data_IF_913098971342
#
_entry.id   IF_913098971342
#
_cell.length_a   1.000
_cell.length_b   1.000
_cell.length_c   1.000
_cell.angle_alpha   90.00
_cell.angle_beta   90.00
_cell.angle_gamma   90.00
#
_symmetry.space_group_name_H-M   'P 1'
#
loop_
_entity.id
_entity.type
_entity.pdbx_description
1 polymer ?
#
# COMPACT_ATOMS: atom_id res chain seq x y z
N UNK A 1 -36.28 9.74 -3.31
CA UNK A 1 -35.59 9.32 -2.03
C UNK A 1 -34.36 8.17 -2.72
N UNK A 2 -33.00 8.12 -2.10
CA UNK A 2 -32.57 6.72 -2.30
C UNK A 2 -33.33 5.70 -1.09
N UNK A 3 -33.13 4.53 -1.70
CA UNK A 3 -33.45 3.39 -0.39
C UNK A 3 -31.69 3.49 -0.13
N UNK A 4 -31.64 3.21 1.72
CA UNK A 4 -30.98 3.05 2.71
C UNK A 4 -30.17 2.01 2.31
N UNK A 5 -28.88 1.93 2.72
CA UNK A 5 -28.23 0.50 2.34
C UNK A 5 -27.54 0.28 3.55
N UNK A 6 -27.65 -0.69 4.19
CA UNK A 6 -26.46 -1.16 5.05
C UNK A 6 -25.32 -1.26 4.75
N UNK A 7 -23.83 -1.25 5.92
CA UNK A 7 -22.50 -0.88 5.93
C UNK A 7 -21.78 -1.96 4.81
N UNK A 8 -22.53 -3.07 5.15
CA UNK A 8 -22.25 -4.18 4.73
C UNK A 8 -22.21 -3.97 2.82
N UNK A 9 -23.64 -3.56 2.49
CA UNK A 9 -24.03 -3.12 1.37
C UNK A 9 -23.34 -2.22 0.47
N UNK A 10 -23.14 -1.20 1.47
CA UNK A 10 -22.13 -0.01 0.99
C UNK A 10 -20.77 -0.05 0.56
N UNK A 11 -20.45 -1.16 1.57
CA UNK A 11 -18.49 -1.67 1.30
C UNK A 11 -18.35 -2.98 0.25
N UNK A 12 -19.55 -3.49 0.14
CA UNK A 12 -19.43 -4.32 -1.08
C UNK A 12 -19.25 -3.35 -2.42
N UNK A 13 -20.44 -2.37 -2.23
CA UNK A 13 -20.47 -1.28 -3.43
C UNK A 13 -19.34 -1.04 -3.72
N UNK A 14 -18.33 0.17 -2.95
CA UNK A 14 -17.13 0.77 -3.00
C UNK A 14 -16.14 -0.74 -3.36
N UNK A 15 -16.09 -1.68 -3.04
CA UNK A 15 -15.10 -3.23 -3.87
C UNK A 15 -15.22 -3.06 -4.85
N UNK A 16 -16.44 -3.50 -5.33
CA UNK A 16 -17.15 -4.08 -6.45
C UNK A 16 -16.81 -2.02 -7.53
N UNK A 17 -16.87 -1.79 -7.06
CA UNK A 17 -16.72 -0.12 -7.89
C UNK A 17 -15.17 -0.21 -8.13
N UNK A 18 -14.02 -0.35 -7.47
CA UNK A 18 -12.97 -0.46 -7.49
C UNK A 18 -12.17 -1.44 -8.31
N UNK A 19 -12.96 -2.92 -8.04
CA UNK A 19 -12.33 -3.81 -8.94
C UNK A 19 -13.02 -3.81 -10.27
N UNK A 20 -13.64 -3.21 -10.58
CA UNK A 20 -14.44 -3.33 -12.06
C UNK A 20 -13.76 -1.75 -12.79
N UNK A 21 -13.06 -0.80 -11.92
CA UNK A 21 -12.83 0.64 -12.59
C UNK A 21 -11.42 0.86 -12.54
N UNK A 22 -10.50 -0.19 -11.46
CA UNK A 22 -8.78 0.30 -11.67
C UNK A 22 -8.42 -0.48 -12.11
N UNK A 23 -7.45 -0.39 -13.08
CA UNK A 23 -5.87 -1.66 -13.48
C UNK A 23 -6.01 -2.38 -12.44
N UNK A 24 -5.62 -3.52 -13.16
CA UNK A 24 -4.95 -4.69 -12.11
C UNK A 24 -3.89 -4.41 -11.27
N UNK A 25 -2.61 -3.59 -11.71
CA UNK A 25 -1.57 -2.82 -11.09
C UNK A 25 -1.09 -1.35 -11.37
N UNK A 26 -0.57 -0.56 -10.22
CA UNK A 26 0.27 0.59 -10.44
C UNK A 26 1.63 0.74 -10.06
N UNK A 27 2.36 1.61 -10.51
CA UNK A 27 3.50 1.99 -10.28
C UNK A 27 3.21 3.65 -9.46
N UNK A 28 3.57 3.14 -8.47
CA UNK A 28 3.34 4.91 -7.25
C UNK A 28 4.51 5.00 -6.88
N UNK A 29 5.14 6.50 -6.87
CA UNK A 29 5.96 7.24 -5.79
C UNK A 29 5.12 7.52 -5.09
N UNK A 30 6.02 7.36 -3.81
CA UNK A 30 5.72 7.30 -2.36
C UNK A 30 6.78 7.71 -1.20
N UNK A 31 6.62 8.87 -0.11
CA UNK A 31 7.93 8.44 0.98
C UNK A 31 7.30 6.85 1.78
N UNK A 32 7.85 6.12 2.49
CA UNK A 32 7.19 5.28 3.52
C UNK A 32 7.35 6.29 4.96
N UNK A 33 6.22 6.83 5.21
CA UNK A 33 5.95 7.59 6.35
C UNK A 33 5.82 6.46 7.74
N UNK A 34 5.61 5.66 7.60
CA UNK A 34 5.83 4.59 8.82
C UNK A 34 6.07 3.03 8.25
N UNK A 35 6.45 2.28 9.03
CA UNK A 35 6.93 0.90 8.74
C UNK A 35 6.66 -0.29 9.85
N UNK A 36 6.04 -1.42 9.70
CA UNK A 36 6.41 -2.45 11.03
C UNK A 36 6.39 -3.66 10.44
N UNK A 37 7.17 -4.47 10.74
CA UNK A 37 7.52 -6.06 10.26
C UNK A 37 6.51 -6.59 11.54
N UNK A 38 5.31 -7.25 11.03
CA UNK A 38 4.86 -8.17 12.17
C UNK A 38 5.27 -9.51 12.36
N UNK A 39 5.25 -10.01 13.31
CA UNK A 39 6.02 -11.59 14.21
C UNK A 39 5.94 -12.35 12.90
N UNK A 40 4.80 -12.63 11.73
CA UNK A 40 4.74 -13.29 10.80
C UNK A 40 5.36 -13.11 9.35
N UNK A 41 6.15 -11.85 9.63
CA UNK A 41 6.69 -11.32 8.27
C UNK A 41 6.04 -10.50 7.19
N UNK A 42 5.39 -10.28 7.59
CA UNK A 42 4.45 -8.80 7.21
C UNK A 42 4.59 -7.77 7.59
N UNK A 43 5.14 -6.80 6.30
CA UNK A 43 5.77 -5.62 6.36
C UNK A 43 3.95 -4.66 6.11
N UNK A 44 3.45 -3.80 6.92
CA UNK A 44 2.80 -2.97 6.97
C UNK A 44 2.94 -1.36 6.92
N UNK A 45 2.91 -0.82 6.01
CA UNK A 45 3.71 0.17 5.96
C UNK A 45 2.47 1.65 5.64
N UNK A 46 2.84 2.90 6.21
CA UNK A 46 2.14 4.08 5.69
C UNK A 46 2.85 4.76 4.75
N UNK A 47 2.09 4.89 3.32
CA UNK A 47 2.63 5.86 2.67
C UNK A 47 2.39 6.89 2.25
N UNK A 48 3.10 8.08 2.21
CA UNK A 48 2.78 9.24 2.18
C UNK A 48 3.36 10.19 0.75
N UNK A 49 2.67 11.35 0.66
CA UNK A 49 3.04 12.22 -0.24
C UNK A 49 3.29 13.26 0.51
N UNK A 50 4.21 14.33 0.24
CA UNK A 50 4.21 15.63 1.29
C UNK A 50 5.13 16.67 -0.09
N UNK A 51 3.96 17.94 0.06
CA UNK A 51 4.01 19.38 -0.80
C UNK A 51 4.67 20.24 0.47
N UNK A 52 5.81 20.77 1.09
CA UNK A 52 6.14 22.06 1.48
C UNK A 52 5.80 21.27 2.88
N UNK A 53 6.64 19.98 3.37
CA UNK A 53 5.93 19.33 4.34
C UNK A 53 4.66 19.07 4.74
N UNK A 54 3.77 19.77 3.97
CA UNK A 54 2.66 19.41 4.36
C UNK A 54 1.66 17.78 3.88
N UNK A 55 1.33 17.17 4.35
CA UNK A 55 0.36 15.74 3.95
C UNK A 55 -0.23 15.73 2.91
N UNK A 56 -0.11 15.54 1.65
CA UNK A 56 -1.35 16.25 0.41
C UNK A 56 -2.01 14.36 0.08
N UNK A 57 -0.89 13.60 0.28
CA UNK A 57 -1.72 12.24 -0.07
C UNK A 57 -1.19 11.17 0.89
N UNK A 58 -2.15 10.50 1.66
CA UNK A 58 -2.00 9.37 2.50
C UNK A 58 -2.32 8.02 2.86
N UNK A 59 -1.69 6.66 2.11
CA UNK A 59 -2.51 4.91 2.03
C UNK A 59 -2.23 4.48 2.62
N UNK A 60 -2.70 3.18 3.21
CA UNK A 60 -1.87 2.38 3.68
C UNK A 60 -1.56 1.48 2.84
N UNK A 61 -0.37 0.37 3.20
CA UNK A 61 0.03 -0.30 2.22
C UNK A 61 0.69 -1.37 2.93
N UNK A 62 0.50 -2.77 2.63
CA UNK A 62 0.88 -4.15 3.13
C UNK A 62 2.18 -4.84 1.79
N UNK A 63 3.21 -5.60 2.36
CA UNK A 63 3.58 -6.22 1.43
C UNK A 63 3.67 -7.65 2.32
N UNK A 64 3.00 -8.94 1.77
CA UNK A 64 2.90 -10.32 2.03
C UNK A 64 4.12 -10.68 2.88
N UNK A 65 4.02 -11.89 3.58
CA UNK A 65 5.55 -11.89 4.05
C UNK A 65 6.81 -12.98 2.91
N UNK A 66 5.99 -13.66 2.30
CA UNK A 66 6.79 -14.17 0.92
C UNK A 66 7.62 -12.87 0.21
N UNK A 67 6.29 -11.94 -0.30
CA UNK A 67 7.09 -11.36 -1.01
C UNK A 67 8.11 -10.11 -0.36
N UNK A 68 7.89 -10.18 0.80
CA UNK A 68 8.37 -8.39 1.91
C UNK A 68 10.27 -9.12 2.01
N UNK A 69 10.02 -10.33 2.17
CA UNK A 69 11.55 -11.38 2.88
C UNK A 69 12.25 -10.99 1.22
N UNK A 70 11.63 -11.31 -0.34
CA UNK A 70 12.66 -10.86 -1.22
C UNK A 70 12.56 -9.78 -1.69
N UNK A 71 11.99 -8.97 -1.36
CA UNK A 71 11.94 -7.25 -1.83
C UNK A 71 12.81 -6.58 -1.40
N UNK A 72 12.79 -6.63 0.28
CA UNK A 72 13.20 -6.49 1.04
C UNK A 72 15.21 -6.75 1.05
N UNK A 73 15.32 -8.05 0.47
CA UNK A 73 16.50 -8.48 0.45
C UNK A 73 17.04 -8.11 -0.36
N UNK A 74 16.38 -7.92 -2.03
CA UNK A 74 16.98 -7.59 -3.07
C UNK A 74 17.01 -6.13 -3.00
N UNK A 75 16.01 -4.86 -2.20
CA UNK A 75 16.38 -3.70 -2.17
C UNK A 75 17.72 -3.54 -1.38
N UNK A 76 17.93 -3.90 -0.51
CA UNK A 76 18.62 -3.94 0.23
C UNK A 76 20.34 -4.37 -0.08
N UNK A 77 20.30 -4.97 -1.30
CA UNK A 77 21.91 -5.89 -1.74
C UNK A 77 22.27 -4.58 -2.68
N UNK A 78 20.97 -3.87 -3.26
CA UNK A 78 21.50 -2.99 -4.38
C UNK A 78 21.59 -1.36 -4.07
N UNK A 79 20.58 -1.17 -2.81
CA UNK A 79 20.65 0.11 -2.51
C UNK A 79 21.96 0.36 -1.21
N UNK A 80 22.56 -0.89 -0.25
CA UNK A 80 23.09 -0.99 1.18
C UNK A 80 21.61 -0.25 2.02
N UNK A 81 20.91 0.24 1.96
CA UNK A 81 20.29 0.34 3.18
C UNK A 81 18.64 -0.62 3.06
N UNK A 82 18.34 -1.05 4.35
CA UNK A 82 16.84 -1.84 4.62
C UNK A 82 15.99 -0.65 3.56
N UNK A 83 14.53 -1.22 3.71
CA UNK A 83 13.32 -0.56 3.16
C UNK A 83 12.91 -0.04 5.05
N UNK A 84 12.71 1.27 4.75
CA UNK A 84 12.81 2.14 6.76
C UNK A 84 11.89 3.39 6.49
N UNK A 85 11.18 3.74 7.01
CA UNK A 85 10.46 5.27 6.94
C UNK A 85 11.54 6.24 6.93
N UNK A 86 10.77 7.20 6.03
CA UNK A 86 11.63 8.55 5.17
C UNK A 86 12.17 7.86 4.21
N UNK A 87 12.13 7.05 3.67
CA UNK A 87 12.66 6.72 2.30
C UNK A 87 11.39 6.75 1.22
N UNK A 88 12.01 7.69 0.43
CA UNK A 88 11.10 8.06 -0.97
C UNK A 88 11.30 6.90 -1.97
N UNK A 89 10.36 6.24 -2.33
CA UNK A 89 10.09 4.46 -3.52
C UNK A 89 9.24 4.67 -4.67
N UNK A 90 9.59 4.13 -5.33
CA UNK A 90 8.98 3.87 -6.20
C UNK A 90 8.05 2.27 -6.41
N UNK A 91 6.80 2.08 -5.73
CA UNK A 91 6.38 0.59 -5.43
C UNK A 91 5.51 0.37 -6.40
N UNK A 92 5.51 -1.02 -6.68
CA UNK A 92 4.45 -1.36 -7.72
C UNK A 92 3.50 -2.07 -6.73
N UNK A 93 2.34 -1.71 -7.13
CA UNK A 93 1.17 -2.28 -6.21
C UNK A 93 -0.62 -2.59 -6.71
N UNK A 94 -1.00 -3.64 -5.93
CA UNK A 94 -2.32 -3.44 -6.55
C UNK A 94 -3.54 -3.02 -5.08
N UNK A 95 -4.27 -2.24 -5.81
CA UNK A 95 -5.15 -1.53 -5.05
C UNK A 95 -6.15 -2.78 -4.40
N UNK A 96 -6.33 -2.85 -2.79
CA UNK A 96 -6.92 -3.84 -2.40
C UNK A 96 -8.38 -3.01 -1.25
N UNK A 97 -9.43 -3.21 -1.71
CA UNK A 97 -10.29 -2.98 -0.39
C UNK A 97 -11.00 -4.24 0.30
N UNK A 98 -10.59 -4.03 1.18
CA UNK A 98 -11.19 -5.04 2.73
C UNK A 98 -12.72 -4.40 3.09
N UNK A 99 -13.79 -5.29 3.81
CA UNK A 99 -15.07 -4.84 3.82
C UNK A 99 -14.90 -4.03 5.27
N UNK A 100 -13.73 -4.63 6.46
CA UNK A 100 -13.66 -4.53 7.97
C UNK A 100 -11.71 -3.63 7.54
N UNK A 101 -11.21 -3.68 7.06
CA UNK A 101 -10.12 -2.79 6.98
C UNK A 101 -9.83 -1.35 5.85
N UNK A 102 -10.84 -1.52 5.35
CA UNK A 102 -10.81 0.00 3.88
C UNK A 102 -9.82 -0.41 2.55
N UNK A 103 -9.28 0.60 2.49
CA UNK A 103 -8.50 0.92 1.12
C UNK A 103 -7.00 0.53 1.79
N UNK A 104 -6.63 -0.25 0.61
CA UNK A 104 -5.26 0.01 1.00
C UNK A 104 -4.37 -0.43 -0.46
N UNK A 105 -2.86 -0.82 -0.17
CA UNK A 105 -2.12 -1.19 -1.13
C UNK A 105 -1.66 -2.23 -1.12
N UNK A 106 -1.37 -3.25 -1.62
CA UNK A 106 -0.60 -4.21 -1.84
C UNK A 106 0.50 -4.69 -2.33
N UNK A 107 1.56 -4.13 -1.78
CA UNK A 107 2.92 -4.00 -3.06
C UNK A 107 3.22 -5.29 -2.87
N UNK A 108 3.78 -5.22 -3.98
CA UNK A 108 4.41 -6.70 -4.86
C UNK A 108 5.45 -6.45 -5.14
N UNK A 109 5.73 -5.26 -5.23
CA UNK A 109 7.51 -4.94 -5.63
C UNK A 109 8.03 -3.39 -5.32
N UNK A 110 8.99 -3.15 -5.64
CA UNK A 110 9.72 -2.30 -4.85
C UNK A 110 10.95 -1.38 -5.79
N UNK A 111 10.97 -0.62 -6.94
CA UNK A 111 12.35 -0.09 -7.47
C UNK A 111 13.16 -0.07 -6.55
N UNK A 112 14.56 -0.51 -7.00
CA UNK A 112 15.46 -0.07 -5.93
C UNK A 112 16.90 1.02 -6.39
N UNK A 113 16.22 1.73 -7.54
CA UNK A 113 17.38 2.35 -8.15
C UNK A 113 16.91 3.54 -8.20
#
# INVERSE_FOLDING_TARGET
MQTPLTLAELNTKVKSTLEEQLEPSYWVIAEIGSMQVAQRGHAYLELVEKQDEQITAKLRANIWAYTYRVVSGWFQSVTGSPLQAGLKVLVHGVVTYHEVYGLSLNIKDIDPN
#
